data_IF_008755597711
#
_entry.id   IF_008755597711
#
_cell.length_a   1.000
_cell.length_b   1.000
_cell.length_c   1.000
_cell.angle_alpha   90.00
_cell.angle_beta   90.00
_cell.angle_gamma   90.00
#
_symmetry.space_group_name_H-M   'P 1'
#
loop_
_entity.id
_entity.type
_entity.pdbx_description
1 polymer ?
#
# COMPACT_ATOMS: atom_id res chain seq x y z
N UNK A 1 28.42 -6.23 11.65
CA UNK A 1 28.81 -4.71 10.51
C UNK A 1 30.56 -4.21 11.23
N UNK A 2 30.31 -4.08 9.70
CA UNK A 2 32.09 -3.51 9.79
C UNK A 2 31.89 -1.97 9.21
N UNK A 3 30.86 -1.62 7.87
CA UNK A 3 30.28 -0.45 8.45
C UNK A 3 29.07 0.24 7.97
N UNK A 4 28.24 1.01 8.38
CA UNK A 4 27.12 1.52 8.55
C UNK A 4 27.06 2.84 7.91
N UNK A 5 26.10 3.46 6.91
CA UNK A 5 26.02 4.74 6.68
C UNK A 5 24.96 5.19 6.13
N UNK A 6 24.13 6.34 5.57
CA UNK A 6 23.05 6.19 4.45
C UNK A 6 22.90 5.55 3.21
N UNK A 7 24.40 6.07 2.95
CA UNK A 7 24.55 4.95 1.78
C UNK A 7 24.83 3.24 1.58
N UNK A 8 24.86 2.98 2.75
CA UNK A 8 25.38 1.66 2.50
C UNK A 8 25.52 0.79 3.39
N UNK A 9 25.38 -0.65 4.39
CA UNK A 9 25.73 -1.27 5.20
C UNK A 9 26.48 -2.38 4.72
N UNK A 10 27.83 -2.81 5.21
CA UNK A 10 28.61 -3.87 4.49
C UNK A 10 29.01 -4.32 5.68
N UNK A 11 29.20 -5.79 5.82
CA UNK A 11 28.51 -7.34 6.29
C UNK A 11 29.71 -8.20 6.42
N UNK A 12 30.51 -8.29 7.23
CA UNK A 12 30.91 -10.18 7.19
C UNK A 12 30.56 -10.95 7.59
N UNK A 13 30.92 -12.29 7.47
CA UNK A 13 30.58 -13.45 8.21
C UNK A 13 31.07 -13.40 9.81
N UNK A 14 30.46 -13.59 10.66
CA UNK A 14 31.06 -14.04 11.86
C UNK A 14 31.28 -15.23 12.22
N UNK A 15 32.76 -15.54 12.48
CA UNK A 15 32.83 -16.60 12.43
C UNK A 15 32.50 -17.42 13.44
N UNK A 16 32.16 -16.92 14.78
CA UNK A 16 31.45 -17.39 15.64
C UNK A 16 30.12 -17.30 15.73
N UNK A 17 29.46 -17.79 14.63
CA UNK A 17 28.02 -17.66 14.65
C UNK A 17 27.35 -18.47 15.33
N UNK A 18 26.21 -18.47 16.53
CA UNK A 18 25.76 -19.99 16.88
C UNK A 18 24.75 -20.74 15.87
N UNK A 19 24.64 -21.04 15.17
CA UNK A 19 24.19 -22.04 14.28
C UNK A 19 25.34 -22.42 13.13
N UNK A 20 26.24 -21.90 13.24
CA UNK A 20 27.44 -22.82 12.18
C UNK A 20 27.50 -21.80 11.09
N UNK A 21 28.15 -22.49 10.16
CA UNK A 21 29.09 -21.18 9.33
C UNK A 21 27.36 -21.14 8.36
N UNK A 22 27.83 -19.77 7.77
CA UNK A 22 26.60 -18.92 7.05
C UNK A 22 27.61 -18.97 5.50
N UNK A 23 26.01 -19.31 4.59
CA UNK A 23 26.85 -19.51 3.03
C UNK A 23 26.82 -18.54 2.58
N UNK A 24 26.82 -16.76 3.04
CA UNK A 24 27.82 -15.73 2.22
C UNK A 24 28.71 -15.10 3.52
N UNK A 25 29.53 -15.02 2.88
CA UNK A 25 31.08 -14.20 3.43
C UNK A 25 31.40 -12.82 3.79
N UNK A 26 30.73 -12.39 2.80
CA UNK A 26 30.68 -11.09 2.48
C UNK A 26 28.82 -9.95 1.64
N UNK A 27 28.38 -9.60 2.57
CA UNK A 27 27.08 -8.88 2.16
C UNK A 27 27.33 -7.56 2.00
N UNK A 28 27.00 -7.14 1.01
CA UNK A 28 26.76 -4.99 0.60
C UNK A 28 25.22 -4.94 0.51
N UNK A 29 24.68 -4.12 1.77
CA UNK A 29 22.89 -3.73 1.34
C UNK A 29 23.77 -2.25 0.66
N UNK A 30 23.62 -1.94 -0.63
CA UNK A 30 23.19 -0.38 -1.00
C UNK A 30 21.53 0.43 0.03
N UNK A 31 21.89 1.52 -0.37
CA UNK A 31 20.25 2.12 -0.23
C UNK A 31 20.08 2.97 -1.43
N UNK A 32 19.11 1.95 -2.09
CA UNK A 32 18.97 2.26 -3.21
C UNK A 32 17.17 3.61 -3.53
N UNK A 33 17.07 4.21 -2.90
CA UNK A 33 15.26 4.99 -2.70
C UNK A 33 14.43 4.89 -4.10
N UNK A 34 15.35 5.33 -4.98
CA UNK A 34 14.42 5.19 -6.56
C UNK A 34 14.29 3.82 -6.76
N UNK A 35 12.44 3.44 -7.14
CA UNK A 35 12.27 2.40 -6.89
C UNK A 35 12.80 1.51 -8.61
N UNK A 36 12.81 2.33 -9.39
CA UNK A 36 13.01 2.64 -10.96
C UNK A 36 14.55 2.28 -10.78
N UNK A 37 15.24 3.18 -10.31
CA UNK A 37 16.80 2.75 -10.22
C UNK A 37 17.06 1.41 -9.49
N UNK A 38 16.52 0.93 -8.83
CA UNK A 38 16.57 -0.14 -8.09
C UNK A 38 16.20 -1.33 -8.40
N UNK A 39 14.98 -1.18 -9.27
CA UNK A 39 14.93 -2.09 -10.89
C UNK A 39 15.82 -2.55 -11.61
N UNK A 40 16.52 -1.51 -12.25
CA UNK A 40 17.39 -1.34 -13.20
C UNK A 40 18.65 -2.27 -12.93
N UNK A 41 19.09 -1.60 -11.30
CA UNK A 41 20.10 -2.46 -10.66
C UNK A 41 20.53 -3.56 -10.81
N UNK A 42 19.13 -4.30 -10.45
CA UNK A 42 18.90 -5.71 -10.35
C UNK A 42 18.63 -6.35 -11.45
N UNK A 43 18.17 -5.73 -12.70
CA UNK A 43 18.23 -6.44 -14.48
C UNK A 43 19.84 -5.98 -14.60
N UNK A 44 20.81 -5.19 -14.69
CA UNK A 44 22.10 -5.12 -14.93
C UNK A 44 22.70 -6.07 -14.20
N UNK A 45 22.56 -6.72 -12.97
CA UNK A 45 23.12 -7.63 -12.34
C UNK A 45 24.55 -6.53 -11.24
N UNK A 46 23.95 -5.48 -10.99
CA UNK A 46 24.90 -4.57 -9.96
C UNK A 46 24.33 -4.91 -8.53
N UNK A 47 23.34 -5.84 -8.46
CA UNK A 47 22.76 -6.10 -6.89
C UNK A 47 22.27 -7.74 -7.48
N UNK A 48 22.22 -8.11 -6.65
CA UNK A 48 21.90 -9.72 -6.30
C UNK A 48 20.18 -10.05 -6.14
N UNK A 49 20.06 -9.12 -5.33
CA UNK A 49 18.65 -9.18 -4.62
C UNK A 49 17.90 -7.43 -4.40
N UNK A 50 17.10 -7.78 -4.48
CA UNK A 50 16.00 -6.19 -4.03
C UNK A 50 14.72 -6.60 -3.54
N UNK A 51 14.26 -5.29 -2.51
CA UNK A 51 13.02 -5.89 -1.75
C UNK A 51 12.39 -4.36 -1.92
N UNK A 52 11.08 -4.62 -2.31
CA UNK A 52 9.84 -3.19 -2.68
C UNK A 52 10.30 -3.11 -3.76
N UNK A 53 10.38 -4.19 -5.04
CA UNK A 53 10.27 -3.98 -6.28
C UNK A 53 8.72 -3.24 -6.62
N UNK A 54 8.71 -2.12 -7.15
CA UNK A 54 7.04 -1.17 -7.92
C UNK A 54 6.24 -2.30 -8.71
N UNK A 55 5.03 -2.41 -7.93
CA UNK A 55 4.00 -3.05 -8.84
C UNK A 55 4.33 -3.22 -10.36
N UNK A 56 4.47 -1.70 -10.87
CA UNK A 56 4.19 -1.92 -12.25
C UNK A 56 5.48 -2.60 -13.36
N UNK A 57 7.06 -2.93 -12.35
CA UNK A 57 8.23 -3.48 -12.70
C UNK A 57 8.17 -4.38 -12.78
N UNK A 58 7.31 -5.12 -11.71
CA UNK A 58 7.01 -6.61 -11.95
C UNK A 58 7.41 -7.42 -13.10
N UNK A 59 6.63 -6.84 -14.03
CA UNK A 59 7.08 -7.61 -15.58
C UNK A 59 8.45 -7.72 -15.71
N UNK A 60 9.38 -6.91 -15.65
CA UNK A 60 10.13 -6.75 -15.88
C UNK A 60 11.25 -8.33 -15.30
N UNK A 61 11.04 -8.75 -14.52
CA UNK A 61 11.70 -10.26 -13.75
C UNK A 61 10.91 -11.40 -13.97
N UNK A 62 9.88 -11.33 -15.32
CA UNK A 62 8.99 -12.57 -15.67
C UNK A 62 9.68 -13.75 -15.95
N UNK A 63 11.21 -13.50 -16.11
CA UNK A 63 11.84 -14.95 -16.04
C UNK A 63 12.19 -15.40 -15.80
N UNK A 64 11.68 -16.82 -15.29
CA UNK A 64 11.55 -17.43 -14.28
C UNK A 64 12.79 -18.29 -13.99
N UNK A 65 13.88 -18.44 -14.97
CA UNK A 65 15.24 -19.06 -15.05
C UNK A 65 15.90 -18.06 -14.54
N UNK A 66 16.02 -16.81 -14.94
CA UNK A 66 16.96 -15.50 -14.49
C UNK A 66 16.28 -15.24 -12.92
N UNK A 67 15.37 -15.31 -12.52
CA UNK A 67 14.77 -14.35 -11.55
C UNK A 67 14.25 -15.71 -10.59
N UNK A 68 13.70 -14.93 -9.07
CA UNK A 68 13.29 -15.52 -8.50
C UNK A 68 12.58 -14.32 -7.16
N UNK A 69 11.02 -15.21 -7.31
CA UNK A 69 10.57 -13.31 -7.07
C UNK A 69 9.73 -14.37 -5.64
N UNK A 70 9.82 -14.24 -4.63
CA UNK A 70 9.29 -14.34 -3.13
C UNK A 70 8.26 -13.10 -2.84
N UNK A 71 6.77 -13.25 -3.03
CA UNK A 71 5.68 -12.39 -2.78
C UNK A 71 4.80 -13.56 -1.52
N UNK A 72 5.07 -12.80 -0.80
CA UNK A 72 4.24 -13.48 1.07
C UNK A 72 3.54 -12.25 1.80
N UNK A 73 2.24 -12.95 2.42
CA UNK A 73 1.35 -12.14 3.23
C UNK A 73 1.99 -11.61 4.23
N UNK A 74 2.07 -10.35 4.28
CA UNK A 74 2.95 -9.96 5.79
C UNK A 74 1.90 -9.25 6.24
N UNK A 75 2.21 -8.70 7.69
CA UNK A 75 1.43 -7.85 8.79
C UNK A 75 1.53 -6.70 8.25
N UNK A 76 1.78 -5.65 7.37
CA UNK A 76 1.52 -4.66 6.53
C UNK A 76 -0.14 -4.40 6.21
N UNK A 77 -0.32 -3.13 6.91
CA UNK A 77 -1.49 -2.41 6.19
C UNK A 77 -1.35 -1.11 5.34
N UNK A 78 -1.87 -1.12 3.96
CA UNK A 78 -1.97 0.61 4.16
C UNK A 78 -3.27 0.73 3.82
N UNK A 79 -3.65 2.10 4.81
CA UNK A 79 -4.50 2.68 4.90
C UNK A 79 -4.61 4.37 4.90
N UNK A 80 -5.67 4.77 4.91
CA UNK A 80 -6.08 6.49 5.24
C UNK A 80 -6.66 6.79 6.33
N UNK A 81 -5.89 7.36 7.21
CA UNK A 81 -6.23 7.92 7.89
C UNK A 81 -7.23 9.21 8.18
N UNK A 82 -8.19 9.33 8.03
CA UNK A 82 -9.29 10.54 8.46
C UNK A 82 -9.21 11.62 9.13
N UNK A 83 -9.06 12.46 8.61
CA UNK A 83 -9.22 14.07 9.98
C UNK A 83 -10.68 14.09 10.57
N UNK A 84 -10.94 13.52 11.54
CA UNK A 84 -12.64 13.53 12.32
C UNK A 84 -12.93 14.92 13.21
N UNK A 85 -11.71 15.84 13.25
CA UNK A 85 -11.72 17.15 14.05
C UNK A 85 -13.20 17.35 13.25
N UNK A 86 -14.08 18.18 14.45
CA UNK A 86 -15.10 19.17 14.48
C UNK A 86 -14.90 20.32 13.13
N UNK A 87 -15.48 20.65 12.58
CA UNK A 87 -15.83 21.42 11.21
C UNK A 87 -15.33 20.75 10.15
N UNK A 88 -14.57 19.81 9.78
CA UNK A 88 -13.98 19.38 8.92
C UNK A 88 -14.91 18.00 8.35
N UNK A 89 -15.07 17.99 7.18
CA UNK A 89 -16.00 17.76 5.99
C UNK A 89 -16.23 15.67 6.77
N UNK A 90 -14.80 15.49 7.41
CA UNK A 90 -14.92 13.62 7.74
C UNK A 90 -15.51 13.47 9.25
N UNK A 91 -16.03 15.18 9.76
CA UNK A 91 -16.61 14.87 11.04
C UNK A 91 -17.64 13.91 10.92
N UNK A 92 -18.40 14.19 9.80
CA UNK A 92 -19.84 13.18 9.81
C UNK A 92 -19.29 11.95 8.99
N UNK A 93 -20.00 11.05 10.02
CA UNK A 93 -19.66 9.37 9.11
C UNK A 93 -20.29 9.51 8.14
N UNK A 94 -21.59 9.66 7.73
CA UNK A 94 -22.11 9.79 6.48
C UNK A 94 -20.86 9.83 5.13
N UNK A 95 -19.98 10.98 5.37
CA UNK A 95 -18.95 11.65 4.50
C UNK A 95 -18.09 10.60 4.66
N UNK A 96 -17.65 10.01 5.37
CA UNK A 96 -16.25 9.23 5.72
C UNK A 96 -17.06 7.73 4.90
N UNK A 97 -17.98 7.24 5.46
CA UNK A 97 -19.07 5.83 4.59
C UNK A 97 -18.72 5.92 3.19
N UNK A 98 -19.57 7.08 2.55
CA UNK A 98 -19.65 8.04 1.65
C UNK A 98 -18.15 7.74 0.40
N UNK A 99 -16.83 8.03 0.81
CA UNK A 99 -16.14 7.97 0.37
C UNK A 99 -15.22 6.67 0.46
N UNK A 100 -15.47 5.45 1.47
CA UNK A 100 -15.34 3.74 1.27
C UNK A 100 -16.19 3.62 0.35
N UNK A 101 -17.30 3.94 0.10
CA UNK A 101 -18.09 3.08 -0.69
C UNK A 101 -17.92 3.32 -2.16
N UNK A 102 -17.40 4.54 -2.09
CA UNK A 102 -16.65 5.31 -3.73
C UNK A 102 -15.37 4.64 -4.33
N UNK A 103 -14.92 4.10 -3.42
CA UNK A 103 -13.21 2.91 -4.16
C UNK A 103 -13.59 1.69 -4.08
N UNK A 104 -13.21 1.46 -5.55
CA UNK A 104 -13.56 0.16 -6.09
C UNK A 104 -12.01 -0.24 -5.27
N UNK A 105 -11.92 -0.91 -4.51
CA UNK A 105 -10.37 -1.28 -4.12
C UNK A 105 -9.98 -2.68 -4.46
N UNK A 106 -10.83 -3.23 -5.06
CA UNK A 106 -10.41 -4.68 -5.74
C UNK A 106 -9.89 -4.31 -7.38
N UNK A 107 -10.87 -3.85 -7.85
CA UNK A 107 -10.22 -2.95 -9.30
C UNK A 107 -8.84 -2.57 -9.28
N UNK A 108 -8.84 -1.53 -8.02
CA UNK A 108 -7.62 -0.95 -7.59
C UNK A 108 -5.94 -1.89 -7.70
N UNK A 109 -6.45 -3.30 -6.51
CA UNK A 109 -5.55 -3.66 -6.42
C UNK A 109 -4.84 -4.55 -7.96
N UNK A 110 -6.34 -4.87 -8.36
CA UNK A 110 -6.06 -5.92 -9.65
C UNK A 110 -5.22 -4.73 -10.94
N UNK A 111 -5.39 -3.69 -10.97
CA UNK A 111 -5.16 -3.11 -12.53
C UNK A 111 -3.78 -2.04 -11.78
N UNK A 112 -3.67 -1.53 -11.00
CA UNK A 112 -2.42 -0.72 -10.58
C UNK A 112 -1.79 -1.44 -9.44
N UNK A 113 -2.17 -2.27 -8.45
CA UNK A 113 -1.22 -2.65 -8.14
C UNK A 113 -0.72 -4.57 -8.49
N UNK A 114 -1.38 -4.93 -9.44
CA UNK A 114 -1.03 -5.70 -10.22
C UNK A 114 -1.20 -7.26 -9.66
N UNK A 115 -2.04 -7.32 -8.62
CA UNK A 115 -2.20 -8.37 -7.64
C UNK A 115 -1.01 -8.44 -6.45
N UNK A 116 -0.28 -7.41 -6.40
CA UNK A 116 0.64 -7.38 -5.06
C UNK A 116 0.29 -7.35 -3.99
N UNK A 117 -0.96 -6.69 -4.45
CA UNK A 117 -1.53 -6.44 -2.44
C UNK A 117 -3.19 -6.84 -2.61
N UNK A 118 -3.59 -7.04 -1.72
CA UNK A 118 -5.06 -7.82 -1.95
C UNK A 118 -6.28 -6.47 -1.01
N UNK A 119 -7.32 -6.56 -1.51
CA UNK A 119 -8.32 -5.75 -1.04
C UNK A 119 -8.65 -5.94 0.14
N UNK A 120 -7.71 -4.84 1.02
CA UNK A 120 -8.38 -5.12 2.66
C UNK A 120 -9.67 -4.50 2.88
N UNK A 121 -10.33 -4.89 3.92
CA UNK A 121 -12.07 -4.39 4.25
C UNK A 121 -11.52 -4.35 6.08
N UNK A 122 -11.41 -5.18 6.87
CA UNK A 122 -11.09 -4.89 7.90
C UNK A 122 -9.61 -4.34 8.47
N UNK A 123 -9.37 -3.79 9.68
CA UNK A 123 -8.31 -3.11 10.24
C UNK A 123 -7.07 -3.85 10.25
N UNK A 124 -7.51 -5.73 9.96
CA UNK A 124 -6.26 -6.59 10.42
C UNK A 124 -6.43 -7.24 9.08
N UNK A 125 -5.07 -7.46 8.65
CA UNK A 125 -4.67 -8.12 7.48
C UNK A 125 -4.96 -9.78 7.87
N UNK A 126 -5.17 -10.26 7.06
CA UNK A 126 -6.18 -11.80 6.75
C UNK A 126 -4.94 -12.63 7.38
N UNK A 127 -3.43 -12.30 7.31
CA UNK A 127 -2.37 -13.27 7.75
C UNK A 127 -2.13 -12.87 9.45
N UNK A 128 -3.06 -12.46 10.05
CA UNK A 128 -3.57 -12.34 11.34
C UNK A 128 -4.17 -12.86 12.08
N UNK A 129 -4.28 -14.37 12.52
CA UNK A 129 -5.58 -15.00 13.04
C UNK A 129 -5.95 -14.57 14.03
N UNK A 130 -6.68 -13.16 14.06
CA UNK A 130 -7.17 -12.65 15.87
C UNK A 130 -9.11 -13.18 15.38
N UNK A 131 -9.41 -13.65 14.15
CA UNK A 131 -10.72 -13.95 13.79
C UNK A 131 -10.81 -12.93 12.85
N UNK A 132 -10.27 -12.79 11.96
CA UNK A 132 -10.00 -11.99 10.49
C UNK A 132 -11.47 -12.15 9.52
N UNK A 133 -11.66 -13.89 9.59
CA UNK A 133 -12.90 -14.37 9.00
C UNK A 133 -14.27 -14.16 9.59
N UNK A 134 -14.07 -13.50 10.90
CA UNK A 134 -15.47 -13.31 11.55
C UNK A 134 -15.55 -11.89 11.39
N UNK A 135 -14.87 -10.65 10.80
CA UNK A 135 -15.07 -9.53 10.57
C UNK A 135 -15.31 -8.80 9.11
N UNK A 136 -16.55 -8.12 9.12
CA UNK A 136 -17.31 -8.36 7.78
C UNK A 136 -16.41 -6.68 7.55
N UNK A 137 -16.21 -6.36 6.00
CA UNK A 137 -16.15 -4.92 5.69
C UNK A 137 -17.55 -4.33 5.47
N UNK A 138 -18.27 -3.40 5.88
CA UNK A 138 -19.29 -2.66 6.06
C UNK A 138 -19.68 -1.60 4.98
N UNK A 139 -18.47 -1.24 3.80
CA UNK A 139 -18.04 -0.12 3.38
C UNK A 139 -17.71 -1.25 1.71
N UNK A 140 -18.69 -2.11 1.23
CA UNK A 140 -18.24 -2.45 -0.10
C UNK A 140 -18.66 -1.36 -1.26
N UNK A 141 -17.75 -1.43 -2.12
CA UNK A 141 -17.81 -0.72 -3.34
C UNK A 141 -19.34 -0.54 -3.65
N UNK A 142 -19.85 0.97 -4.02
CA UNK A 142 -21.41 0.81 -4.25
C UNK A 142 -20.92 2.80 -4.01
N UNK A 143 -21.12 3.39 -5.51
CA UNK A 143 -21.57 4.45 -5.92
C UNK A 143 -22.37 4.82 -5.89
N UNK A 144 -23.87 4.28 -6.01
CA UNK A 144 -25.15 4.88 -5.49
C UNK A 144 -25.24 5.10 -4.07
N UNK A 145 -25.09 4.10 -2.95
CA UNK A 145 -24.73 4.26 -1.86
C UNK A 145 -24.14 5.54 -1.35
N UNK A 146 -22.69 5.73 -1.67
CA UNK A 146 -21.93 6.78 -1.63
C UNK A 146 -22.54 7.83 -2.01
N UNK A 147 -23.27 8.49 -3.00
CA UNK A 147 -24.10 9.52 -3.48
C UNK A 147 -25.14 9.77 -2.53
N UNK A 148 -25.83 9.09 -1.81
CA UNK A 148 -26.79 8.97 -1.21
C UNK A 148 -26.67 9.36 0.03
N UNK A 149 -25.26 8.80 0.99
CA UNK A 149 -24.74 9.05 2.01
C UNK A 149 -24.39 11.16 1.90
N UNK A 150 -23.37 11.53 0.96
CA UNK A 150 -23.27 12.50 0.86
C UNK A 150 -24.55 13.13 0.66
N UNK A 151 -25.58 13.23 -0.12
CA UNK A 151 -26.74 13.33 0.10
C UNK A 151 -27.85 13.94 1.31
N UNK A 152 -27.36 12.74 2.24
CA UNK A 152 -28.37 12.67 3.38
C UNK A 152 -27.43 13.89 4.70
N UNK A 153 -25.91 13.42 4.47
CA UNK A 153 -24.99 14.62 4.76
C UNK A 153 -25.11 16.12 4.61
N UNK A 154 -25.83 16.44 3.32
CA UNK A 154 -25.98 17.93 3.08
C UNK A 154 -25.26 18.68 1.85
N UNK A 155 -24.24 17.71 1.26
CA UNK A 155 -23.64 17.24 0.43
C UNK A 155 -24.36 16.99 -1.15
N UNK A 156 -24.35 18.12 -2.35
CA UNK A 156 -24.90 18.07 -3.13
C UNK A 156 -24.55 19.04 -4.17
N UNK A 157 -24.32 18.10 -5.83
CA UNK A 157 -24.37 19.72 -6.79
C UNK A 157 -24.87 20.74 -7.29
N UNK A 158 -24.74 21.54 -6.60
CA UNK A 158 -26.26 22.57 -6.85
C UNK A 158 -25.99 23.34 -7.95
N UNK A 159 -24.55 23.75 -8.46
CA UNK A 159 -24.69 24.13 -9.50
C UNK A 159 -23.91 23.98 -11.06
N UNK A 160 -24.38 22.35 -10.77
CA UNK A 160 -23.61 21.53 -12.08
C UNK A 160 -22.57 21.16 -12.35
N UNK A 161 -21.72 21.64 -11.96
CA UNK A 161 -19.91 21.68 -12.37
C UNK A 161 -19.70 20.40 -12.04
N UNK A 162 -19.99 19.13 -11.30
CA UNK A 162 -19.64 17.87 -11.40
C UNK A 162 -18.93 17.60 -9.93
N UNK A 163 -19.02 18.78 -8.87
CA UNK A 163 -18.95 18.66 -7.33
C UNK A 163 -19.43 18.98 -6.47
N UNK A 164 -19.81 18.01 -5.30
CA UNK A 164 -20.87 18.10 -4.20
C UNK A 164 -20.41 19.39 -3.42
N UNK A 165 -21.19 20.28 -3.42
CA UNK A 165 -20.95 21.29 -2.71
C UNK A 165 -22.00 21.55 -1.27
N UNK A 166 -21.59 22.28 -0.27
CA UNK A 166 -22.63 22.64 0.71
C UNK A 166 -22.61 23.95 0.93
N UNK A 167 -23.81 24.54 1.15
CA UNK A 167 -23.49 26.01 1.46
C UNK A 167 -22.27 26.82 1.05
N UNK A 168 -22.66 26.43 -0.53
CA UNK A 168 -21.86 27.09 -1.34
C UNK A 168 -20.38 26.69 -1.67
N UNK A 169 -19.75 25.86 -0.73
CA UNK A 169 -18.28 25.20 -0.69
C UNK A 169 -18.40 24.11 -1.17
N UNK A 170 -17.41 23.69 -2.13
CA UNK A 170 -17.11 22.66 -2.69
C UNK A 170 -16.75 21.48 -1.72
N UNK A 171 -16.97 20.05 -1.54
CA UNK A 171 -16.40 19.01 -0.94
C UNK A 171 -14.73 18.99 -0.80
N UNK A 172 -13.91 19.36 -0.51
CA UNK A 172 -12.65 19.36 -0.50
C UNK A 172 -11.46 18.37 0.45
N UNK A 173 -10.43 17.90 0.05
CA UNK A 173 -9.93 16.62 0.84
C UNK A 173 -9.05 16.60 0.50
N UNK A 174 -7.77 17.11 1.76
CA UNK A 174 -6.33 17.05 1.27
C UNK A 174 -5.54 15.85 1.77
N UNK A 175 -5.05 15.30 1.29
CA UNK A 175 -4.03 13.73 1.33
C UNK A 175 -2.33 14.07 1.30
#
# INVERSE_FOLDING_TARGET
VNTYSKAKAVMDANPNYWDGEVPFKHVEIPTIDDPNTRAMALQSGEIDMAINIAPGDMSLFSNKDKYNISAIASLRDVLARMNVKEGKPMYDKRVREALLSSLDRETYCKVLLKDTFTSGGPLMPPSVDYGFDQLKDPNTYNVERAKKLLEEAGWKDTNGDGYVDKEGKNLEMDF
#
